data_IF_681328268065
#
_entry.id   IF_681328268065
#
_cell.length_a   1.000
_cell.length_b   1.000
_cell.length_c   1.000
_cell.angle_alpha   90.00
_cell.angle_beta   90.00
_cell.angle_gamma   90.00
#
_symmetry.space_group_name_H-M   'P 1'
#
loop_
_entity.id
_entity.type
_entity.pdbx_description
1 polymer ?
#
# COMPACT_ATOMS: atom_id res chain seq x y z
N UNK A 1 35.88 15.03 41.50
CA UNK A 1 36.40 16.32 40.28
C UNK A 1 35.22 16.48 39.75
N UNK A 2 34.62 18.17 39.68
CA UNK A 2 33.79 18.71 38.60
C UNK A 2 34.05 18.20 37.54
N UNK A 3 33.30 18.56 36.38
CA UNK A 3 33.19 18.46 34.64
C UNK A 3 33.59 19.78 33.88
N UNK A 4 33.67 19.53 32.68
CA UNK A 4 33.84 20.36 31.76
C UNK A 4 33.09 19.90 30.54
N UNK A 5 32.10 20.24 29.74
CA UNK A 5 31.78 21.87 29.15
C UNK A 5 32.70 22.20 28.16
N UNK A 6 32.33 22.25 26.90
CA UNK A 6 32.99 23.21 26.24
C UNK A 6 31.56 23.68 24.64
N UNK A 7 31.04 24.59 24.95
CA UNK A 7 30.03 25.16 24.27
C UNK A 7 30.66 26.19 23.46
N UNK A 8 30.50 26.27 21.84
CA UNK A 8 31.28 27.43 20.81
C UNK A 8 30.11 27.71 19.98
N UNK A 9 29.19 28.83 20.09
CA UNK A 9 28.63 29.60 19.32
C UNK A 9 29.61 30.83 19.09
N UNK A 10 29.76 31.21 17.84
CA UNK A 10 28.64 32.24 17.22
C UNK A 10 29.00 32.23 15.69
N UNK A 11 28.60 32.29 14.26
CA UNK A 11 28.64 33.53 13.80
C UNK A 11 27.50 34.04 12.63
N UNK A 12 26.78 34.98 12.28
CA UNK A 12 25.96 35.05 10.88
C UNK A 12 26.58 35.70 10.12
N UNK A 13 25.87 35.90 8.87
CA UNK A 13 25.37 36.47 7.89
C UNK A 13 24.41 35.80 6.61
N UNK A 14 23.80 36.24 5.39
CA UNK A 14 23.17 37.68 5.19
C UNK A 14 22.30 37.69 4.25
N UNK A 15 21.10 38.04 4.39
CA UNK A 15 20.65 38.92 3.30
C UNK A 15 19.91 38.58 2.29
N UNK A 16 18.90 38.23 1.65
CA UNK A 16 18.15 38.69 -0.07
C UNK A 16 18.12 36.33 -0.49
N UNK A 17 16.60 36.43 -1.26
CA UNK A 17 16.07 37.59 -1.95
C UNK A 17 14.82 36.94 -2.17
N UNK A 18 13.74 37.81 -2.37
CA UNK A 18 12.71 37.60 -2.76
C UNK A 18 12.21 37.29 -4.31
N UNK A 19 11.88 36.15 -4.68
CA UNK A 19 11.03 36.57 -5.85
C UNK A 19 9.97 35.27 -6.47
N UNK A 20 9.08 35.14 -6.39
CA UNK A 20 8.30 34.92 -7.36
C UNK A 20 7.72 32.70 -6.73
N UNK A 21 6.25 33.34 -6.08
CA UNK A 21 5.25 31.86 -5.77
C UNK A 21 4.88 31.69 -7.21
N UNK A 22 4.94 30.73 -8.07
CA UNK A 22 4.13 30.10 -9.35
C UNK A 22 2.46 29.77 -8.26
N UNK A 23 1.86 29.95 -8.86
CA UNK A 23 0.19 29.54 -8.31
C UNK A 23 -0.27 28.16 -9.07
N UNK A 24 -0.41 27.19 -7.65
CA UNK A 24 -0.60 25.66 -7.96
C UNK A 24 -2.07 26.00 -9.17
N UNK A 25 -1.48 25.54 -10.47
CA UNK A 25 -2.25 25.53 -11.52
C UNK A 25 -3.28 23.88 -12.02
N UNK A 26 -4.28 24.20 -10.38
CA UNK A 26 -5.41 22.51 -10.38
C UNK A 26 -5.86 22.51 -11.63
N UNK A 27 -4.86 21.97 -12.37
CA UNK A 27 -5.69 21.08 -13.60
C UNK A 27 -6.17 19.77 -13.36
N UNK A 28 -7.43 19.72 -12.68
CA UNK A 28 -8.31 18.95 -12.20
C UNK A 28 -8.41 17.85 -13.56
N UNK A 29 -7.52 17.54 -13.98
CA UNK A 29 -7.72 15.93 -14.72
C UNK A 29 -8.29 14.92 -13.88
N UNK A 30 -9.38 14.60 -13.92
CA UNK A 30 -10.56 13.82 -12.79
C UNK A 30 -9.69 12.37 -13.21
N UNK A 31 -9.13 12.02 -12.78
CA UNK A 31 -8.24 10.46 -12.69
C UNK A 31 -9.63 10.03 -11.55
N UNK A 32 -10.41 8.87 -11.96
CA UNK A 32 -10.81 8.20 -10.70
C UNK A 32 -9.96 8.29 -8.99
N UNK A 33 -10.78 9.32 -8.37
CA UNK A 33 -10.16 9.36 -7.11
C UNK A 33 -9.40 7.78 -6.37
N UNK A 34 -8.22 7.45 -5.95
CA UNK A 34 -7.88 6.54 -5.62
C UNK A 34 -7.94 6.68 -4.30
N UNK A 35 -8.44 7.70 -3.39
CA UNK A 35 -8.54 7.77 -1.82
C UNK A 35 -10.12 7.57 -1.82
N UNK A 36 -11.14 7.09 -2.82
CA UNK A 36 -12.12 7.06 -2.69
C UNK A 36 -12.66 5.56 -2.86
N UNK A 37 -11.68 4.84 -2.37
CA UNK A 37 -11.70 3.35 -2.76
C UNK A 37 -11.32 2.30 -1.34
N UNK A 38 -11.39 1.59 -0.67
CA UNK A 38 -11.13 0.51 0.38
C UNK A 38 -11.45 -1.11 -0.01
N UNK A 39 -10.94 -1.67 0.52
CA UNK A 39 -11.09 -3.32 1.12
C UNK A 39 -11.41 -4.22 2.23
N UNK A 40 -12.34 -4.45 1.29
CA UNK A 40 -13.47 -5.62 2.49
C UNK A 40 -12.97 -6.48 2.45
N UNK A 41 -13.30 -7.78 3.64
CA UNK A 41 -13.34 -9.25 3.61
C UNK A 41 -14.37 -10.08 2.47
N UNK A 42 -13.83 -10.40 1.41
CA UNK A 42 -15.13 -11.36 0.51
C UNK A 42 -16.14 -12.15 1.26
N UNK A 43 -15.63 -12.53 2.56
CA UNK A 43 -16.72 -13.63 2.74
C UNK A 43 -17.49 -12.72 3.50
N UNK A 44 -17.81 -11.56 4.08
CA UNK A 44 -18.09 -11.19 5.53
C UNK A 44 -18.22 -9.52 4.96
N UNK A 45 -17.81 -9.31 4.05
CA UNK A 45 -17.76 -7.75 3.73
C UNK A 45 -17.76 -6.62 4.62
N UNK A 46 -17.18 -7.35 5.73
CA UNK A 46 -16.77 -6.39 6.83
C UNK A 46 -15.26 -5.54 5.92
N UNK A 47 -15.08 -4.00 6.59
CA UNK A 47 -14.40 -3.33 5.66
C UNK A 47 -12.94 -3.65 6.64
N UNK A 48 -11.76 -3.53 5.97
CA UNK A 48 -10.39 -3.60 6.39
C UNK A 48 -9.37 -2.56 6.33
N UNK A 49 -9.27 -2.11 5.13
CA UNK A 49 -8.39 -1.00 4.86
C UNK A 49 -8.83 -0.28 3.72
N UNK A 50 -8.40 0.80 3.61
CA UNK A 50 -8.41 1.90 2.66
C UNK A 50 -7.34 1.32 1.86
N UNK A 51 -7.56 2.18 0.44
CA UNK A 51 -6.48 1.77 -1.04
C UNK A 51 -5.24 2.10 -0.80
N UNK A 52 -5.61 3.49 0.13
CA UNK A 52 -3.98 4.41 0.83
C UNK A 52 -3.70 3.56 1.58
N UNK A 53 -3.84 2.80 2.14
CA UNK A 53 -3.17 2.69 3.54
C UNK A 53 -2.09 0.95 2.94
N UNK A 54 -2.24 0.39 1.14
CA UNK A 54 -1.65 -0.35 0.63
C UNK A 54 -0.20 0.58 0.20
N UNK A 55 0.81 -0.30 0.82
CA UNK A 55 2.03 -0.44 0.39
C UNK A 55 1.98 -0.57 -1.04
N UNK A 56 3.09 0.66 -1.79
CA UNK A 56 2.85 0.28 -3.17
C UNK A 56 4.80 -0.47 -3.60
N UNK A 57 4.84 -1.05 -4.52
CA UNK A 57 6.23 -1.87 -4.67
C UNK A 57 6.38 -1.49 -6.16
N UNK A 58 7.75 -1.23 -6.20
CA UNK A 58 7.55 -1.72 -8.10
C UNK A 58 7.84 -3.01 -8.53
N UNK A 59 7.40 -3.44 -9.41
CA UNK A 59 7.26 -5.04 -10.06
C UNK A 59 8.53 -4.94 -10.94
N UNK A 60 8.89 -4.00 -11.58
CA UNK A 60 9.82 -4.34 -12.11
C UNK A 60 11.19 -4.07 -11.26
N UNK A 61 11.62 -3.41 -10.17
CA UNK A 61 12.13 -4.16 -9.36
C UNK A 61 12.68 -5.58 -8.87
N UNK A 62 11.53 -6.18 -8.89
CA UNK A 62 11.39 -7.40 -9.06
C UNK A 62 12.02 -8.44 -9.83
N UNK A 63 11.70 -8.04 -10.84
CA UNK A 63 12.13 -8.75 -12.37
C UNK A 63 13.41 -8.71 -12.75
N UNK A 64 14.46 -7.44 -12.15
CA UNK A 64 16.02 -7.32 -12.20
C UNK A 64 16.53 -8.36 -11.54
N UNK A 65 16.15 -8.58 -10.51
CA UNK A 65 16.94 -9.73 -9.06
C UNK A 65 16.45 -10.88 -8.98
N UNK A 66 15.35 -11.53 -10.09
CA UNK A 66 14.79 -12.80 -9.78
C UNK A 66 15.34 -13.46 -11.18
N UNK A 67 16.58 -14.80 -10.86
CA UNK A 67 17.17 -15.21 -11.87
C UNK A 67 15.49 -16.40 -12.26
N UNK A 68 15.95 -16.29 -13.66
CA UNK A 68 14.21 -16.97 -14.35
C UNK A 68 14.49 -18.52 -13.86
N UNK A 69 14.06 -18.94 -13.25
CA UNK A 69 13.80 -20.47 -13.10
C UNK A 69 12.63 -20.82 -14.15
N UNK A 70 12.98 -20.54 -15.38
CA UNK A 70 11.81 -21.16 -16.41
C UNK A 70 11.75 -22.60 -16.37
N UNK A 71 10.53 -23.45 -15.50
CA UNK A 71 10.00 -24.47 -15.47
C UNK A 71 9.82 -24.74 -16.89
N UNK A 72 10.86 -25.37 -18.12
CA UNK A 72 10.66 -26.15 -18.89
C UNK A 72 11.02 -25.47 -20.29
N UNK A 73 12.16 -26.01 -21.16
CA UNK A 73 12.16 -25.69 -22.20
C UNK A 73 12.80 -24.94 -22.82
N UNK A 74 13.85 -25.51 -23.53
CA UNK A 74 15.25 -24.43 -24.37
C UNK A 74 14.43 -24.01 -25.89
N UNK A 75 13.94 -22.98 -26.13
CA UNK A 75 13.98 -22.01 -27.37
C UNK A 75 14.84 -21.27 -27.50
N UNK A 76 15.62 -21.11 -28.14
CA UNK A 76 16.59 -20.11 -29.42
C UNK A 76 15.71 -19.85 -29.62
N UNK A 77 15.76 -18.30 -29.60
CA UNK A 77 15.63 -16.91 -30.48
C UNK A 77 16.16 -15.52 -30.34
N UNK A 78 17.26 -15.69 -31.08
CA UNK A 78 18.02 -14.31 -30.57
C UNK A 78 16.30 -13.34 -31.43
N UNK A 79 16.43 -11.64 -31.22
CA UNK A 79 16.32 -10.72 -31.80
C UNK A 79 14.94 -10.86 -31.90
N UNK A 80 13.39 -9.87 -31.33
CA UNK A 80 13.02 -8.67 -32.25
C UNK A 80 12.22 -7.65 -31.37
N UNK A 81 12.23 -6.39 -31.51
CA UNK A 81 11.51 -5.18 -30.89
C UNK A 81 9.83 -5.62 -30.79
N UNK A 82 9.38 -6.14 -29.23
CA UNK A 82 8.29 -5.78 -29.02
C UNK A 82 7.61 -4.53 -28.24
N UNK A 83 7.33 -3.46 -28.93
CA UNK A 83 6.78 -1.80 -28.15
C UNK A 83 5.29 -2.58 -27.98
N UNK A 84 5.55 -2.86 -26.68
CA UNK A 84 4.30 -3.05 -25.92
C UNK A 84 4.19 -1.40 -24.92
N UNK A 85 3.09 -0.91 -24.80
CA UNK A 85 2.99 0.25 -24.39
C UNK A 85 3.49 0.18 -22.69
N UNK A 86 4.73 1.18 -22.58
CA UNK A 86 5.49 1.15 -21.26
C UNK A 86 4.31 2.21 -20.52
N UNK A 87 3.37 2.17 -20.70
CA UNK A 87 2.48 2.73 -19.29
C UNK A 87 2.96 1.57 -17.61
N UNK A 88 3.18 2.46 -16.83
CA UNK A 88 3.34 2.06 -15.46
C UNK A 88 2.30 1.23 -15.17
N UNK A 89 2.66 -0.24 -15.14
CA UNK A 89 1.31 -0.80 -14.68
C UNK A 89 1.63 -0.82 -13.35
N UNK A 90 0.42 -0.55 -12.38
CA UNK A 90 0.37 -0.48 -11.13
C UNK A 90 0.49 -2.44 -10.56
N UNK A 91 1.63 -1.62 -9.03
CA UNK A 91 1.36 -3.42 -8.74
C UNK A 91 0.13 -3.94 -8.26
N UNK A 92 -1.03 -3.00 -7.83
CA UNK A 92 -2.44 -3.78 -7.81
C UNK A 92 -3.09 -4.43 -8.95
N UNK A 93 -2.51 -4.38 -10.10
CA UNK A 93 -2.54 -4.88 -11.31
C UNK A 93 -2.21 -6.13 -11.89
N UNK A 94 -0.78 -6.43 -10.97
CA UNK A 94 0.53 -7.33 -11.55
C UNK A 94 0.15 -8.25 -10.50
N UNK A 95 0.32 -7.85 -9.18
CA UNK A 95 0.46 -8.68 -8.01
C UNK A 95 -1.00 -9.39 -7.43
N UNK A 96 -0.59 -10.85 -7.05
CA UNK A 96 -1.52 -11.19 -6.29
C UNK A 96 -2.01 -10.86 -4.86
N UNK A 97 -0.56 -9.94 -4.48
CA UNK A 97 -0.74 -9.65 -3.16
C UNK A 97 -0.60 -8.34 -3.03
N UNK A 98 -1.58 -7.40 -1.85
CA UNK A 98 -1.45 -6.05 -1.64
C UNK A 98 -0.69 -6.11 -0.21
N UNK A 99 0.30 -5.58 0.02
CA UNK A 99 1.20 -5.27 1.54
C UNK A 99 0.50 -4.03 2.42
N UNK A 100 0.49 -4.09 3.37
CA UNK A 100 0.21 -3.13 4.32
C UNK A 100 1.37 -3.20 5.44
N UNK A 101 1.46 -1.43 5.95
CA UNK A 101 2.30 -0.82 7.01
C UNK A 101 1.51 -1.32 8.61
N UNK A 102 2.38 -2.18 9.18
CA UNK A 102 1.82 -2.22 10.58
C UNK A 102 1.32 -1.03 11.37
N UNK A 103 2.18 0.00 11.41
CA UNK A 103 1.54 0.80 12.01
C UNK A 103 0.57 2.12 11.43
N UNK A 104 0.10 1.76 10.36
CA UNK A 104 -1.19 2.33 9.69
C UNK A 104 -2.22 1.86 10.05
N UNK A 105 -2.19 0.34 10.27
CA UNK A 105 -2.83 -0.77 10.31
C UNK A 105 -2.91 -1.61 11.23
N UNK A 106 -2.93 -1.19 12.89
CA UNK A 106 -2.62 -1.86 14.04
C UNK A 106 -3.36 -3.10 14.43
N UNK A 107 -4.29 -3.20 13.83
CA UNK A 107 -5.39 -3.97 13.94
C UNK A 107 -4.82 -5.81 13.64
N UNK A 108 -3.96 -5.18 12.50
CA UNK A 108 -3.29 -6.66 11.63
C UNK A 108 -2.56 -7.31 12.49
N UNK A 109 -1.49 -6.55 13.68
CA UNK A 109 -0.58 -6.57 14.29
C UNK A 109 -1.47 -7.14 15.75
N UNK A 110 -2.05 -6.48 16.21
CA UNK A 110 -2.42 -6.46 17.71
C UNK A 110 -3.47 -7.84 17.69
N UNK A 111 -4.03 -8.23 16.65
CA UNK A 111 -5.21 -9.66 16.57
C UNK A 111 -4.20 -10.89 16.82
N UNK A 112 -2.70 -10.85 16.13
CA UNK A 112 -2.21 -11.45 16.30
C UNK A 112 -1.13 -11.72 17.34
N UNK A 113 -0.79 -10.52 17.90
CA UNK A 113 -0.14 -10.36 19.48
C UNK A 113 -0.82 -11.36 20.34
N UNK A 114 -2.45 -10.81 20.40
CA UNK A 114 -3.09 -11.28 21.31
C UNK A 114 -3.11 -13.24 21.32
N UNK A 115 -3.13 -13.43 19.64
CA UNK A 115 -3.68 -15.00 19.84
C UNK A 115 -2.31 -15.25 20.01
N UNK A 116 -0.89 -15.30 19.87
CA UNK A 116 -0.06 -15.36 20.39
C UNK A 116 0.49 -15.39 22.04
N UNK A 117 -0.35 -14.45 22.40
CA UNK A 117 0.12 -14.50 23.94
C UNK A 117 -1.29 -15.52 24.40
N UNK A 118 -2.42 -15.61 23.87
CA UNK A 118 -3.36 -16.34 24.37
C UNK A 118 -3.46 -17.82 24.21
N UNK A 119 -2.23 -18.68 23.38
CA UNK A 119 -1.97 -19.69 23.26
C UNK A 119 -2.80 -20.29 22.64
N UNK A 120 -3.80 -19.46 21.67
CA UNK A 120 -4.95 -20.27 20.47
C UNK A 120 -3.78 -20.73 19.31
N UNK A 121 -4.67 -22.18 18.62
CA UNK A 121 -4.02 -22.59 17.75
C UNK A 121 -4.36 -21.52 16.62
N UNK A 122 -3.42 -20.73 16.52
CA UNK A 122 -3.41 -19.90 15.55
C UNK A 122 -2.78 -19.94 15.25
N UNK A 123 -2.17 -20.10 13.21
CA UNK A 123 -0.53 -20.06 12.61
C UNK A 123 -0.27 -18.45 12.98
N UNK A 124 0.90 -18.43 13.75
CA UNK A 124 1.39 -17.15 14.18
C UNK A 124 2.00 -16.10 13.32
N UNK A 125 1.43 -16.67 12.31
CA UNK A 125 1.63 -15.98 10.86
C UNK A 125 0.66 -15.13 10.55
N UNK A 126 -0.44 -15.70 10.10
CA UNK A 126 -1.60 -15.95 9.28
C UNK A 126 -2.61 -14.74 10.29
N UNK A 127 -2.93 -14.15 8.86
CA UNK A 127 -3.77 -12.57 9.28
C UNK A 127 -5.37 -13.28 9.07
N UNK A 128 -5.82 -12.93 10.09
CA UNK A 128 -7.60 -13.31 9.80
C UNK A 128 -8.19 -12.19 9.81
N UNK A 129 -9.60 -12.55 9.14
CA UNK A 129 -10.61 -11.05 8.81
C UNK A 129 -11.12 -10.68 10.69
N UNK A 130 -11.05 -9.34 11.10
CA UNK A 130 -11.43 -8.95 11.84
C UNK A 130 -12.54 -9.11 12.75
N UNK A 131 -13.34 -9.70 11.69
CA UNK A 131 -15.07 -9.79 12.13
C UNK A 131 -14.45 -11.08 12.80
N UNK A 132 -15.43 -11.20 14.46
CA UNK A 132 -15.59 -12.39 15.11
C UNK A 132 -16.15 -13.38 14.43
N UNK A 133 -17.18 -13.56 13.93
CA UNK A 133 -18.42 -14.40 13.05
C UNK A 133 -17.70 -15.17 11.81
N UNK A 134 -16.74 -14.16 11.37
CA UNK A 134 -15.92 -14.76 10.31
C UNK A 134 -14.61 -15.74 9.94
N UNK A 135 -13.90 -14.57 10.80
CA UNK A 135 -12.31 -15.40 11.07
C UNK A 135 -11.76 -16.01 9.52
N UNK A 136 -12.18 -15.30 8.85
CA UNK A 136 -11.20 -15.91 7.12
C UNK A 136 -10.32 -15.55 7.17
N UNK A 137 -9.18 -16.87 6.69
CA UNK A 137 -8.06 -16.22 6.08
C UNK A 137 -7.90 -15.18 5.75
N UNK A 138 -7.25 -14.34 5.09
CA UNK A 138 -7.17 -13.06 4.52
C UNK A 138 -5.35 -13.07 3.75
N UNK A 139 -4.53 -13.34 4.85
CA UNK A 139 -2.91 -13.02 4.62
C UNK A 139 -2.00 -13.76 5.46
N UNK A 140 -0.96 -13.66 5.19
CA UNK A 140 0.45 -13.93 5.95
C UNK A 140 1.07 -12.71 6.47
N UNK A 141 1.59 -12.42 7.66
CA UNK A 141 2.52 -11.53 8.38
C UNK A 141 4.03 -12.10 7.59
N UNK A 142 5.10 -11.02 8.00
CA UNK A 142 6.66 -11.95 8.34
C UNK A 142 7.35 -10.05 8.91
N UNK A 143 8.02 -10.05 9.97
CA UNK A 143 8.35 -8.49 9.66
C UNK A 143 9.89 -8.85 9.59
N UNK A 144 10.47 -9.68 8.85
CA UNK A 144 11.45 -9.95 8.56
C UNK A 144 11.68 -9.63 7.00
N UNK A 145 10.08 -9.67 6.36
CA UNK A 145 9.71 -8.93 4.82
C UNK A 145 9.57 -10.82 4.13
N UNK A 146 8.76 -10.45 3.02
CA UNK A 146 9.04 -11.55 1.95
C UNK A 146 8.63 -10.74 0.40
N UNK A 147 9.36 -11.95 -0.50
CA UNK A 147 8.88 -11.68 -1.58
C UNK A 147 7.71 -11.99 -2.18
N UNK A 148 7.23 -10.58 -2.78
CA UNK A 148 5.88 -10.60 -3.45
C UNK A 148 5.79 -11.22 -5.04
N UNK A 149 4.72 -11.96 -5.44
CA UNK A 149 4.33 -12.66 -7.23
C UNK A 149 5.37 -11.47 -7.81
N UNK A 150 5.56 -10.43 -8.12
CA UNK A 150 6.51 -10.01 -9.11
C UNK A 150 8.22 -9.72 -8.82
N UNK A 151 8.13 -10.66 -7.73
CA UNK A 151 9.67 -10.68 -7.59
C UNK A 151 10.49 -9.66 -6.31
N UNK A 152 9.76 -8.69 -6.05
CA UNK A 152 10.33 -7.59 -5.07
C UNK A 152 10.20 -8.11 -3.76
N UNK A 153 11.62 -7.58 -2.71
CA UNK A 153 11.08 -7.84 -1.68
C UNK A 153 10.77 -6.61 -0.77
N UNK A 154 9.88 -6.93 -0.01
CA UNK A 154 8.63 -6.00 0.40
C UNK A 154 8.79 -6.21 2.52
N UNK A 155 9.55 -5.39 3.16
CA UNK A 155 9.94 -5.71 4.73
C UNK A 155 9.24 -4.06 5.03
N UNK A 156 8.26 -4.13 6.56
CA UNK A 156 7.75 -5.56 6.92
C UNK A 156 6.67 -6.29 5.78
N UNK A 157 6.16 -7.42 6.09
CA UNK A 157 5.30 -8.21 4.82
C UNK A 157 3.78 -8.72 5.68
N UNK A 158 3.31 -7.50 6.12
CA UNK A 158 1.87 -7.60 6.34
C UNK A 158 0.86 -7.73 4.67
N UNK A 159 1.17 -9.16 4.68
CA UNK A 159 0.73 -9.86 3.25
C UNK A 159 -0.59 -10.12 3.24
N UNK A 160 -1.42 -9.18 2.50
CA UNK A 160 -2.87 -9.55 2.32
C UNK A 160 -3.36 -10.21 0.39
N UNK A 161 -3.79 -11.67 0.92
CA UNK A 161 -4.16 -11.85 -1.02
C UNK A 161 -5.50 -11.21 -1.67
N UNK A 162 -4.79 -10.73 -2.46
CA UNK A 162 -5.86 -10.08 -3.05
C UNK A 162 -7.60 -11.06 -3.50
N UNK A 163 -7.45 -11.99 -3.22
CA UNK A 163 -8.32 -13.30 -3.76
C UNK A 163 -9.24 -13.26 -2.15
N UNK A 164 -8.97 -12.94 -1.46
CA UNK A 164 -9.40 -12.65 0.22
C UNK A 164 -10.56 -11.81 0.78
N UNK A 165 -10.22 -10.72 -0.57
CA UNK A 165 -11.16 -8.96 -0.42
C UNK A 165 -11.20 -8.75 -1.84
N UNK A 166 -12.67 -7.50 -1.46
CA UNK A 166 -13.07 -7.24 -2.30
C UNK A 166 -12.92 -5.39 -2.39
N UNK A 167 -12.14 -4.80 -4.00
CA UNK A 167 -12.30 -3.43 -3.41
C UNK A 167 -13.57 -3.12 -3.87
N UNK A 168 -13.85 -2.18 -2.69
CA UNK A 168 -15.13 -1.30 -2.87
C UNK A 168 -14.59 0.13 -3.23
N UNK A 169 -15.99 0.94 -4.06
CA UNK A 169 -15.83 1.97 -3.57
C UNK A 169 -16.59 3.07 -2.88
N UNK A 170 -15.92 4.13 -1.63
CA UNK A 170 -17.00 4.43 -0.84
C UNK A 170 -17.87 5.57 -1.80
N UNK A 171 -19.29 5.30 -1.00
CA UNK A 171 -20.23 6.07 -1.69
C UNK A 171 -20.14 7.33 -1.45
N UNK A 172 -19.70 8.27 -2.45
CA UNK A 172 -20.04 9.94 -2.41
C UNK A 172 -20.69 10.54 -1.78
N UNK A 173 -21.03 10.57 -1.32
CA UNK A 173 -22.76 11.49 -0.62
C UNK A 173 -22.74 12.32 -2.11
N UNK A 174 -24.00 11.93 -2.72
CA UNK A 174 -24.25 12.73 -3.85
C UNK A 174 -25.26 13.76 -3.12
N UNK A 175 -24.41 14.86 -2.39
CA UNK A 175 -25.65 16.12 -2.30
C UNK A 175 -26.80 16.23 -3.51
N UNK A 176 -27.81 16.39 -3.84
CA UNK A 176 -28.76 17.11 -4.06
C UNK A 176 -28.73 18.26 -4.46
N UNK A 177 -28.24 18.71 -5.37
CA UNK A 177 -27.93 20.57 -5.40
C UNK A 177 -29.90 20.93 -5.72
N UNK A 178 -30.28 20.80 -4.59
CA UNK A 178 -31.94 21.79 -4.67
C UNK A 178 -31.61 22.92 -5.28
N UNK A 179 -31.64 23.58 -6.64
CA UNK A 179 -31.98 24.67 -7.06
C UNK A 179 -32.77 25.15 -6.47
N UNK A 180 -32.84 26.40 -6.01
CA UNK A 180 -33.78 27.50 -4.75
C UNK A 180 -33.73 28.00 -6.17
N UNK A 181 -35.07 27.75 -6.50
CA UNK A 181 -35.81 28.76 -7.96
C UNK A 181 -36.77 29.85 -7.10
N UNK A 182 -35.69 31.23 -7.18
CA UNK A 182 -36.05 32.45 -6.42
C UNK A 182 -37.50 32.69 -6.87
N UNK A 183 -37.96 32.94 -6.15
CA UNK A 183 -39.70 33.78 -6.26
C UNK A 183 -39.26 35.48 -6.99
N UNK A 184 -40.32 35.48 -7.50
CA UNK A 184 -40.47 37.08 -8.69
C UNK A 184 -39.78 38.19 -7.78
#
# INVERSE_FOLDING_TARGET
MEPESDARAVKPASAGDADDVPAPSITSTTAPDVRACYYACRSCRTPLFNAAEVLQHDPQEGAKKTFKFRRGGPLQSDGAHGDAPSGPLSSAEICTSLFLDPDQTPWVAEDIREANSSGAAVQPDTIYCRNPRCRAKLGMQSWTGSQCSCGTWVTPAFRIHTRSVDKMLHSTPTFPTHATTAPE
#
